data_IF_723308447259
#
_entry.id   IF_723308447259
#
_cell.length_a   1.000
_cell.length_b   1.000
_cell.length_c   1.000
_cell.angle_alpha   90.00
_cell.angle_beta   90.00
_cell.angle_gamma   90.00
#
_symmetry.space_group_name_H-M   'P 1'
#
loop_
_entity.id
_entity.type
_entity.pdbx_description
1 polymer ?
#
# COMPACT_ATOMS: atom_id res chain seq x y z
N UNK A 1 -0.45 -4.88 -27.89
CA UNK A 1 0.76 -4.94 -26.97
C UNK A 1 0.03 -6.39 -25.97
N UNK A 2 0.93 -7.12 -25.74
CA UNK A 2 0.89 -7.95 -24.63
C UNK A 2 0.94 -6.97 -23.23
N UNK A 3 -0.54 -7.28 -22.58
CA UNK A 3 0.19 -6.38 -21.14
C UNK A 3 0.33 -7.94 -20.63
N UNK A 4 1.56 -7.70 -19.45
CA UNK A 4 2.76 -8.55 -19.23
C UNK A 4 2.64 -8.28 -17.25
N UNK A 5 2.68 -7.52 -17.01
CA UNK A 5 2.49 -7.05 -15.46
C UNK A 5 1.72 -6.00 -15.20
N UNK A 6 1.30 -5.95 -13.81
CA UNK A 6 0.94 -4.11 -13.57
C UNK A 6 1.72 -4.17 -13.29
N UNK A 7 2.98 -4.06 -12.69
CA UNK A 7 4.25 -3.03 -12.25
C UNK A 7 5.01 -2.07 -13.85
N UNK A 8 4.79 -3.19 -14.73
CA UNK A 8 5.54 -2.33 -16.09
C UNK A 8 4.23 -1.94 -16.95
N UNK A 9 3.13 -2.24 -16.81
CA UNK A 9 1.80 -2.20 -17.99
C UNK A 9 2.12 -0.87 -17.73
N UNK A 10 1.94 0.21 -19.03
CA UNK A 10 1.30 1.18 -18.89
C UNK A 10 -0.34 1.62 -18.95
N UNK A 11 -0.74 2.73 -18.52
CA UNK A 11 -1.89 3.45 -18.22
C UNK A 11 -2.54 2.95 -19.29
N UNK A 12 -4.20 2.51 -19.76
CA UNK A 12 -4.53 2.08 -20.72
C UNK A 12 -6.06 2.51 -20.41
N UNK A 13 -7.01 3.46 -21.25
CA UNK A 13 -8.19 4.21 -20.94
C UNK A 13 -8.85 4.08 -22.60
N UNK A 14 -9.96 4.02 -22.23
CA UNK A 14 -11.05 3.58 -23.61
C UNK A 14 -11.54 4.98 -23.23
N UNK A 15 -11.41 5.84 -24.43
CA UNK A 15 -12.94 6.62 -24.68
C UNK A 15 -13.96 6.40 -25.76
N UNK A 16 -15.03 6.68 -25.29
CA UNK A 16 -16.45 6.55 -26.67
C UNK A 16 -16.01 7.48 -28.11
N UNK A 17 -16.32 7.08 -28.87
CA UNK A 17 -16.32 7.61 -30.10
C UNK A 17 -17.10 9.48 -30.06
N UNK A 18 -17.87 9.35 -28.82
CA UNK A 18 -18.32 10.86 -29.06
C UNK A 18 -18.02 11.87 -28.10
N UNK A 19 -17.08 10.75 -27.08
CA UNK A 19 -16.29 11.90 -26.20
C UNK A 19 -17.03 11.85 -24.62
N UNK A 20 -17.94 11.10 -24.39
CA UNK A 20 -18.76 11.24 -23.51
C UNK A 20 -18.35 10.52 -22.17
N UNK A 21 -17.69 8.91 -22.32
CA UNK A 21 -17.16 8.22 -21.19
C UNK A 21 -15.45 8.14 -21.83
N UNK A 22 -14.67 8.29 -20.32
CA UNK A 22 -13.47 7.88 -20.33
C UNK A 22 -13.41 6.89 -19.51
N UNK A 23 -13.28 5.25 -19.72
CA UNK A 23 -12.78 4.26 -19.19
C UNK A 23 -11.61 4.03 -19.01
N UNK A 24 -11.02 3.55 -17.13
CA UNK A 24 -9.95 2.89 -17.17
C UNK A 24 -10.45 1.41 -17.32
N UNK A 25 -9.59 1.06 -17.91
CA UNK A 25 -9.27 -0.11 -18.83
C UNK A 25 -8.34 -0.97 -18.40
N UNK A 26 -7.38 -0.45 -17.93
CA UNK A 26 -5.47 -1.45 -17.15
C UNK A 26 -4.70 -0.95 -16.46
N UNK A 27 -4.10 -0.88 -15.83
CA UNK A 27 -3.02 -0.72 -14.52
C UNK A 27 -3.85 0.73 -14.08
N UNK A 28 -4.85 0.16 -13.21
CA UNK A 28 -5.90 1.49 -12.75
C UNK A 28 -4.60 2.30 -11.73
N UNK A 29 -4.55 1.82 -10.64
CA UNK A 29 -3.79 2.21 -9.71
C UNK A 29 -2.31 2.48 -9.96
N UNK A 30 -1.23 1.28 -9.62
CA UNK A 30 0.07 1.61 -10.05
C UNK A 30 0.61 2.07 -10.98
N UNK A 31 -0.25 1.17 -12.14
CA UNK A 31 0.09 2.39 -14.01
C UNK A 31 -0.62 3.84 -13.72
N UNK A 32 -1.77 3.78 -13.07
CA UNK A 32 -1.54 5.74 -12.97
C UNK A 32 -3.54 5.49 -13.92
N UNK A 33 -4.42 4.53 -14.51
CA UNK A 33 -5.22 4.54 -15.22
C UNK A 33 -5.91 5.21 -14.84
N UNK A 34 -6.31 5.09 -13.55
CA UNK A 34 -7.59 5.75 -12.94
C UNK A 34 -7.05 7.44 -12.88
N UNK A 35 -5.94 7.85 -12.39
CA UNK A 35 -5.93 9.34 -12.03
C UNK A 35 -5.73 9.96 -13.73
N UNK A 36 -5.58 8.77 -14.45
CA UNK A 36 -5.19 9.61 -16.31
C UNK A 36 -6.89 9.82 -16.47
N UNK A 37 -7.55 8.60 -15.79
CA UNK A 37 -9.28 8.93 -16.57
C UNK A 37 -9.63 9.75 -15.98
N UNK A 38 -9.73 10.24 -14.69
CA UNK A 38 -10.39 11.48 -14.23
C UNK A 38 -9.71 12.76 -14.97
N UNK A 39 -8.40 13.52 -14.72
CA UNK A 39 -7.83 14.08 -15.62
C UNK A 39 -8.57 13.97 -17.21
N UNK A 40 -8.25 12.90 -17.82
CA UNK A 40 -8.72 13.43 -19.02
C UNK A 40 -10.35 13.42 -19.58
N UNK A 41 -11.00 12.84 -18.49
CA UNK A 41 -12.62 13.33 -18.83
C UNK A 41 -12.76 14.42 -18.32
N UNK A 42 -12.35 14.92 -17.34
CA UNK A 42 -12.31 16.29 -16.69
C UNK A 42 -12.01 17.78 -18.09
N UNK A 43 -10.38 17.51 -19.08
CA UNK A 43 -10.51 17.62 -19.93
C UNK A 43 -11.33 18.11 -20.96
N UNK A 44 -12.10 16.59 -21.02
CA UNK A 44 -13.13 16.20 -22.49
C UNK A 44 -14.86 16.84 -22.33
N UNK A 45 -14.89 17.17 -20.58
CA UNK A 45 -16.13 17.37 -19.92
C UNK A 45 -17.16 15.94 -20.24
N UNK A 46 -16.14 14.80 -19.93
CA UNK A 46 -16.76 13.53 -20.18
C UNK A 46 -16.91 13.01 -18.80
N UNK A 47 -17.83 12.07 -18.58
CA UNK A 47 -18.34 11.08 -17.27
C UNK A 47 -16.77 10.30 -17.30
N UNK A 48 -16.03 10.28 -16.09
CA UNK A 48 -15.04 9.50 -16.09
C UNK A 48 -15.75 7.86 -15.73
N UNK A 49 -15.36 6.67 -15.81
CA UNK A 49 -15.98 5.31 -15.21
C UNK A 49 -14.62 4.35 -15.10
N UNK A 50 -14.07 4.71 -13.93
CA UNK A 50 -13.68 3.85 -12.51
C UNK A 50 -13.90 2.68 -12.14
N UNK A 51 -13.64 1.51 -12.85
CA UNK A 51 -14.19 0.16 -12.97
C UNK A 51 -13.80 -0.60 -11.69
N UNK A 52 -12.41 -0.08 -10.74
CA UNK A 52 -11.22 -0.81 -10.18
C UNK A 52 -12.13 -1.34 -8.96
N UNK A 53 -12.27 -2.32 -8.46
CA UNK A 53 -13.63 -2.74 -7.03
C UNK A 53 -12.76 -2.36 -5.69
N UNK A 54 -12.04 -1.85 -5.63
CA UNK A 54 -11.07 -1.27 -4.26
C UNK A 54 -11.79 0.36 -4.48
N UNK A 55 -11.95 1.06 -5.73
CA UNK A 55 -12.00 2.30 -5.77
C UNK A 55 -13.74 2.16 -5.37
N UNK A 56 -14.28 1.40 -6.17
CA UNK A 56 -16.12 1.34 -5.93
C UNK A 56 -16.04 1.43 -4.80
N UNK A 57 -15.72 0.63 -4.21
CA UNK A 57 -15.82 0.31 -2.63
C UNK A 57 -15.11 1.16 -1.47
N UNK A 58 -14.54 1.77 -2.05
CA UNK A 58 -13.69 2.73 -0.77
C UNK A 58 -12.76 1.90 0.19
N UNK A 59 -12.32 1.31 -0.72
CA UNK A 59 -11.35 0.24 0.85
C UNK A 59 -10.17 0.31 0.21
N UNK A 60 -9.43 0.12 1.76
CA UNK A 60 -7.87 0.02 1.52
C UNK A 60 -7.31 -0.77 0.39
N UNK A 61 -6.63 0.11 -0.17
CA UNK A 61 -5.74 -0.78 -1.45
C UNK A 61 -3.98 -0.73 -0.82
N UNK A 62 -3.96 -1.54 -0.65
CA UNK A 62 -1.98 -1.43 -0.30
C UNK A 62 -1.38 -0.99 -1.21
N UNK A 63 -1.53 -0.56 -2.54
CA UNK A 63 -0.86 -0.52 -3.29
C UNK A 63 -0.84 1.39 -3.66
N UNK A 64 -2.38 1.55 -3.90
CA UNK A 64 -2.67 2.99 -3.61
C UNK A 64 -1.78 3.77 -2.23
N UNK A 65 -2.02 2.71 -1.10
CA UNK A 65 -1.45 3.13 0.55
C UNK A 65 0.42 3.65 0.08
N UNK A 66 1.21 1.93 -0.36
CA UNK A 66 2.60 2.42 -0.65
C UNK A 66 2.66 3.01 -1.91
N UNK A 67 2.24 3.57 -2.96
CA UNK A 67 2.69 4.85 -3.25
C UNK A 67 2.19 6.10 -2.87
N UNK A 68 1.48 6.52 -2.47
CA UNK A 68 0.94 7.42 -1.62
C UNK A 68 2.02 7.96 -0.56
N UNK A 69 2.49 7.30 -0.29
CA UNK A 69 3.72 7.29 1.11
C UNK A 69 5.19 7.18 0.16
N UNK A 70 5.04 6.97 -0.87
CA UNK A 70 6.77 6.66 -1.25
C UNK A 70 7.44 5.05 -0.78
N UNK A 71 6.29 4.34 -0.34
CA UNK A 71 6.91 3.04 0.32
C UNK A 71 6.97 2.24 -1.06
N UNK A 72 7.84 0.84 -0.59
CA UNK A 72 8.18 -0.75 -1.79
C UNK A 72 7.29 -1.50 -0.82
N UNK A 73 6.23 -2.55 -1.86
CA UNK A 73 5.65 -3.67 -1.35
C UNK A 73 6.28 -4.99 -1.67
N UNK A 74 6.35 -5.69 -0.83
CA UNK A 74 7.26 -6.92 -0.82
C UNK A 74 5.98 -7.86 -0.53
N UNK A 75 5.93 -9.10 -0.83
CA UNK A 75 4.89 -9.92 -0.64
C UNK A 75 4.12 -9.94 -1.38
N UNK A 76 3.77 -9.47 -2.82
CA UNK A 76 2.51 -9.37 -3.54
C UNK A 76 1.48 -10.33 -3.66
N UNK A 77 1.83 -11.24 -3.37
CA UNK A 77 0.68 -12.44 -3.43
C UNK A 77 0.00 -11.84 -1.84
N UNK A 78 0.41 -11.69 -1.02
CA UNK A 78 -0.36 -11.58 0.15
C UNK A 78 -0.99 -10.06 0.27
N UNK A 79 -0.37 -9.18 -0.52
CA UNK A 79 -1.39 -8.22 -0.94
C UNK A 79 -2.47 -8.12 -1.44
N UNK A 80 -2.58 -9.19 -2.39
CA UNK A 80 -3.60 -9.35 -2.76
C UNK A 80 -4.65 -10.35 -2.10
N UNK A 81 -4.12 -10.79 -1.29
CA UNK A 81 -5.16 -11.90 -0.10
C UNK A 81 -5.81 -10.74 0.46
N UNK A 82 -4.55 -9.76 0.94
CA UNK A 82 -5.41 -8.64 1.69
C UNK A 82 -6.50 -7.91 1.23
N UNK A 83 -6.46 -7.33 0.07
CA UNK A 83 -7.31 -6.94 -1.25
C UNK A 83 -8.84 -7.67 -1.37
N UNK A 84 -8.76 -9.33 -1.25
CA UNK A 84 -9.38 -9.67 -1.60
C UNK A 84 -10.23 -9.94 0.18
N UNK A 85 -10.24 -10.27 1.04
CA UNK A 85 -10.38 -9.88 2.10
C UNK A 85 -11.25 -8.63 2.34
N UNK A 86 -10.08 -7.78 2.35
CA UNK A 86 -11.40 -5.90 2.59
C UNK A 86 -12.40 -6.50 1.56
N UNK A 87 -12.43 -6.72 0.38
CA UNK A 87 -13.60 -7.24 -0.38
C UNK A 87 -14.79 -8.00 0.25
N UNK A 88 -14.11 -9.10 1.09
CA UNK A 88 -15.26 -9.96 1.60
C UNK A 88 -15.76 -9.56 2.82
N UNK A 89 -15.16 -8.30 3.78
CA UNK A 89 -15.74 -8.00 4.78
C UNK A 89 -14.84 -8.59 5.87
N UNK A 90 -14.02 -8.93 5.87
CA UNK A 90 -12.98 -9.81 6.38
C UNK A 90 -12.25 -8.38 7.06
N UNK A 91 -12.14 -9.00 8.49
CA UNK A 91 -11.18 -8.17 9.30
C UNK A 91 -9.58 -8.51 8.86
N UNK A 92 -8.80 -7.32 8.60
CA UNK A 92 -7.35 -7.27 7.90
C UNK A 92 -5.95 -6.75 9.07
N UNK A 93 -5.68 -7.07 9.89
CA UNK A 93 -4.10 -6.83 10.29
C UNK A 93 -3.56 -5.32 9.93
N UNK A 94 -2.98 -4.94 10.39
CA UNK A 94 -2.11 -3.46 10.13
C UNK A 94 -1.14 -3.16 11.82
N UNK A 95 -0.23 -3.38 11.35
CA UNK A 95 1.14 -3.36 12.01
C UNK A 95 1.65 -1.91 11.21
N UNK A 96 2.42 -1.21 12.01
CA UNK A 96 3.53 -0.06 11.64
C UNK A 96 4.13 0.30 12.97
N UNK A 97 5.53 -0.02 12.23
CA UNK A 97 7.04 0.61 13.32
C UNK A 97 6.86 2.12 13.48
N UNK A 98 5.69 2.88 12.76
CA UNK A 98 6.02 3.74 12.77
C UNK A 98 4.58 4.77 12.83
N UNK A 99 5.14 5.66 13.38
CA UNK A 99 3.68 6.56 13.81
C UNK A 99 2.70 6.70 12.59
N UNK A 100 1.66 7.18 12.62
CA UNK A 100 0.72 7.18 11.07
C UNK A 100 -0.06 8.42 11.73
N UNK A 101 -1.25 9.31 10.74
CA UNK A 101 -1.67 10.41 11.16
C UNK A 101 -2.97 10.05 11.25
N UNK A 102 -4.12 10.33 11.34
CA UNK A 102 -5.46 9.98 11.26
C UNK A 102 -5.90 8.27 11.98
N UNK A 103 -7.00 8.18 11.65
CA UNK A 103 -8.06 7.10 11.46
C UNK A 103 -7.69 5.98 10.65
N UNK A 104 -7.67 4.65 10.78
CA UNK A 104 -7.47 3.57 10.07
C UNK A 104 -8.49 3.25 8.98
N UNK A 105 -8.26 3.26 7.93
CA UNK A 105 -9.63 2.93 7.51
C UNK A 105 -10.22 1.51 7.40
N UNK A 106 -11.20 1.57 7.03
CA UNK A 106 -12.29 0.49 7.42
C UNK A 106 -12.22 -0.55 7.05
N UNK A 107 -12.45 -1.78 8.04
CA UNK A 107 -11.61 -3.05 7.81
C UNK A 107 -10.39 -3.12 8.13
N UNK A 108 -9.40 -2.68 8.51
CA UNK A 108 -8.24 -2.67 9.53
C UNK A 108 -8.38 -2.30 10.62
N UNK A 109 -7.81 -3.20 11.40
CA UNK A 109 -7.48 -3.59 12.97
C UNK A 109 -6.31 -3.31 13.35
N UNK A 110 -6.17 -2.25 13.89
CA UNK A 110 -4.45 -2.06 14.76
C UNK A 110 -4.17 -3.49 15.50
N UNK A 111 -2.75 -3.66 15.02
CA UNK A 111 -1.98 -4.80 15.69
C UNK A 111 -0.81 -4.05 16.36
N UNK A 112 -0.35 -4.91 17.45
CA UNK A 112 1.17 -4.84 17.77
C UNK A 112 2.43 -6.10 16.84
N UNK A 113 3.36 -5.99 17.06
CA UNK A 113 3.98 -6.77 15.74
C UNK A 113 4.65 -8.35 16.11
N UNK A 114 2.99 -8.60 16.93
CA UNK A 114 3.38 -10.03 17.09
C UNK A 114 1.59 -10.39 16.55
N UNK A 115 1.06 -9.50 16.36
CA UNK A 115 -0.04 -9.43 15.60
C UNK A 115 -1.28 -9.08 16.19
N UNK A 116 -0.84 -9.38 17.61
CA UNK A 116 -2.23 -9.27 18.70
C UNK A 116 -2.84 -8.05 18.63
N UNK A 117 -4.43 -7.67 18.30
CA UNK A 117 -4.83 -6.71 17.95
C UNK A 117 -5.14 -5.79 19.23
N UNK A 118 -4.90 -4.30 19.10
CA UNK A 118 -5.28 -3.60 20.52
C UNK A 118 -6.55 -3.25 20.94
N UNK A 119 -7.30 -4.04 20.28
CA UNK A 119 -8.91 -3.90 20.72
C UNK A 119 -9.42 -4.75 22.06
N UNK A 120 -7.93 -5.94 21.51
CA UNK A 120 -8.82 -7.68 22.12
C UNK A 120 -9.50 -8.78 21.66
N UNK A 121 -9.95 -8.13 20.17
CA UNK A 121 -10.37 -8.92 19.05
C UNK A 121 -9.75 -10.17 18.56
N UNK A 122 -10.24 -10.86 17.75
CA UNK A 122 -9.44 -11.73 17.14
C UNK A 122 -8.42 -11.37 16.50
N UNK A 123 -7.13 -12.27 16.64
CA UNK A 123 -5.82 -12.05 16.13
C UNK A 123 -6.19 -12.28 14.01
N UNK A 124 -5.70 -11.35 13.26
CA UNK A 124 -6.42 -11.29 11.63
C UNK A 124 -5.24 -12.76 11.31
N UNK A 125 -5.72 -13.31 10.91
CA UNK A 125 -4.51 -13.63 10.06
C UNK A 125 -3.87 -13.26 8.72
N UNK A 126 -4.59 -12.61 8.27
CA UNK A 126 -4.16 -11.57 6.89
C UNK A 126 -3.91 -10.22 7.15
N UNK A 127 -2.73 -9.84 7.10
CA UNK A 127 -2.26 -8.43 7.06
C UNK A 127 -1.38 -7.58 6.47
N UNK A 128 -1.31 -6.26 6.82
CA UNK A 128 -0.19 -5.18 6.37
C UNK A 128 0.87 -4.84 7.61
N UNK A 129 2.36 -4.67 6.96
CA UNK A 129 3.38 -4.66 8.02
C UNK A 129 3.60 -3.36 7.50
N UNK A 130 4.04 -2.22 7.96
CA UNK A 130 4.93 -1.09 7.87
C UNK A 130 6.04 -1.07 8.60
N UNK A 131 7.18 -1.64 7.73
CA UNK A 131 8.46 -1.88 8.86
C UNK A 131 9.50 -1.98 7.56
N UNK A 132 11.00 -1.10 8.37
CA UNK A 132 11.49 -1.43 7.62
C UNK A 132 12.68 -2.99 8.14
N UNK A 133 12.02 -3.77 9.27
CA UNK A 133 12.99 -4.69 9.15
C UNK A 133 11.83 -6.48 8.40
N UNK A 134 12.99 -7.05 8.02
CA UNK A 134 12.51 -7.64 7.07
C UNK A 134 11.71 -9.29 7.79
N UNK A 135 12.05 -9.42 8.63
CA UNK A 135 12.02 -10.36 9.40
C UNK A 135 10.59 -10.16 10.29
N UNK A 136 10.08 -8.98 10.18
CA UNK A 136 8.60 -8.57 11.27
C UNK A 136 7.58 -9.00 10.13
N UNK A 137 7.00 -10.04 10.72
CA UNK A 137 5.79 -10.61 10.14
C UNK A 137 4.90 -11.39 10.65
N UNK A 138 4.20 -9.92 11.20
CA UNK A 138 3.18 -10.71 12.20
C UNK A 138 1.72 -10.97 12.28
N UNK A 139 1.03 -11.80 10.70
CA UNK A 139 0.45 -11.89 10.56
C UNK A 139 0.66 -13.46 9.69
N UNK A 140 -0.15 -14.45 9.57
CA UNK A 140 0.25 -15.88 8.66
C UNK A 140 0.26 -15.39 7.49
N UNK A 141 -0.22 -14.50 6.86
CA UNK A 141 -0.03 -13.71 5.34
C UNK A 141 0.37 -12.36 5.79
N UNK A 142 1.30 -11.85 5.88
CA UNK A 142 2.15 -10.52 5.82
C UNK A 142 2.33 -9.92 4.25
N UNK A 143 1.55 -8.98 4.06
CA UNK A 143 2.27 -8.10 2.91
C UNK A 143 3.21 -7.17 3.85
N UNK A 144 4.11 -6.68 3.39
CA UNK A 144 5.56 -5.26 3.92
C UNK A 144 4.94 -4.02 3.18
N UNK A 145 5.01 -3.19 3.54
CA UNK A 145 4.95 -2.13 2.95
C UNK A 145 6.27 -1.07 3.84
N UNK A 146 7.08 -1.38 2.95
CA UNK A 146 8.77 -0.87 3.03
C UNK A 146 8.96 1.08 2.89
N UNK A 147 9.21 1.46 4.06
CA UNK A 147 9.03 3.30 3.54
C UNK A 147 10.20 3.43 2.81
N UNK A 148 11.06 4.38 2.46
CA UNK A 148 12.07 4.92 1.76
C UNK A 148 13.13 5.04 2.90
N UNK A 149 14.41 4.37 3.67
CA UNK A 149 15.28 4.25 4.50
C UNK A 149 16.53 4.73 3.84
N UNK A 150 17.42 5.59 4.91
CA UNK A 150 18.28 6.25 4.49
C UNK A 150 19.12 5.85 5.45
N UNK A 151 20.43 4.89 5.23
CA UNK A 151 21.71 4.03 5.79
C UNK A 151 22.30 5.55 6.40
N UNK A 152 22.74 5.78 7.51
CA UNK A 152 23.98 6.45 7.82
C UNK A 152 25.14 5.89 8.15
N UNK A 153 26.24 5.77 7.98
CA UNK A 153 27.49 5.22 8.31
C UNK A 153 28.00 6.12 8.59
N UNK A 154 28.22 6.00 9.83
CA UNK A 154 28.70 6.69 11.48
C UNK A 154 30.01 6.00 11.10
N UNK A 155 31.46 7.01 11.47
CA UNK A 155 33.14 6.79 11.62
C UNK A 155 33.37 6.93 13.17
N UNK A 156 33.78 6.26 13.88
CA UNK A 156 34.58 6.70 15.20
C UNK A 156 36.19 6.21 15.53
N UNK A 157 36.19 6.73 16.31
CA UNK A 157 37.91 6.31 16.57
C UNK A 157 37.75 5.13 17.19
N UNK A 158 39.34 4.59 16.99
CA UNK A 158 39.24 2.79 17.24
C UNK A 158 38.69 2.67 19.16
N UNK A 159 38.19 1.48 19.55
CA UNK A 159 37.37 1.78 20.86
C UNK A 159 36.21 2.73 21.46
N UNK A 160 35.35 3.28 20.50
CA UNK A 160 34.68 3.80 20.97
C UNK A 160 33.35 3.18 21.13
N UNK A 161 32.70 2.95 22.18
CA UNK A 161 31.79 1.90 22.48
C UNK A 161 30.35 2.33 21.36
N UNK A 162 29.72 1.15 21.18
CA UNK A 162 28.61 1.33 20.23
C UNK A 162 27.43 1.79 20.70
N UNK A 163 27.18 2.00 21.61
CA UNK A 163 26.22 3.08 22.76
C UNK A 163 26.36 3.88 22.96
N UNK A 164 27.18 4.13 22.68
CA UNK A 164 27.71 5.80 22.41
C UNK A 164 27.66 6.39 21.25
N UNK A 165 27.84 5.79 20.23
CA UNK A 165 27.57 5.72 18.82
C UNK A 165 26.41 6.46 18.71
N UNK A 166 25.71 5.35 18.70
CA UNK A 166 24.06 5.33 18.73
C UNK A 166 23.63 6.29 19.46
N UNK A 167 23.70 6.78 20.78
CA UNK A 167 23.31 7.98 21.29
C UNK A 167 23.50 9.16 20.83
N UNK A 168 24.85 9.16 20.12
CA UNK A 168 25.32 10.38 19.63
C UNK A 168 24.65 10.90 17.80
N UNK A 169 23.97 9.64 18.06
CA UNK A 169 23.35 10.03 15.86
C UNK A 169 21.71 9.98 16.39
N UNK A 170 21.23 10.11 17.48
CA UNK A 170 19.53 10.41 17.91
C UNK A 170 19.83 11.88 18.41
#
# INVERSE_FOLDING_TARGET
PQVASKKSDPAVLVVDECGQFVISLLSGHLGGANALTLETAEILEAQPIVTTATDLHKRFAVDVFAKKNGCEIFFMKAAKEVSAALLAGESVGFYSEFPFEGSLPEGLTACSADGTPFDGGTAPEIGVAVTIHPSCLPFASTTQVVPPAVTLGMGCRKNKEADIIRREAE
#
